data_IF_580253791557
#
_entry.id   IF_580253791557
#
_cell.length_a   1.000
_cell.length_b   1.000
_cell.length_c   1.000
_cell.angle_alpha   90.00
_cell.angle_beta   90.00
_cell.angle_gamma   90.00
#
_symmetry.space_group_name_H-M   'P 1'
#
loop_
_entity.id
_entity.type
_entity.pdbx_description
1 polymer ?
#
# COMPACT_ATOMS: atom_id res chain seq x y z
N UNK A 1 19.04 7.90 -11.95
CA UNK A 1 19.14 6.05 -12.16
C UNK A 1 19.68 5.29 -12.50
N UNK A 2 20.50 4.72 -13.78
CA UNK A 2 21.09 3.97 -14.38
C UNK A 2 20.59 3.25 -14.44
N UNK A 3 19.91 2.84 -15.39
CA UNK A 3 18.79 1.75 -15.99
C UNK A 3 19.68 0.68 -16.92
N UNK A 4 20.94 0.65 -17.02
CA UNK A 4 21.88 0.24 -17.85
C UNK A 4 22.23 -1.23 -16.84
N UNK A 5 22.31 -1.92 -15.88
CA UNK A 5 22.69 -3.03 -15.06
C UNK A 5 21.82 -3.83 -14.89
N UNK A 6 20.62 -3.69 -15.44
CA UNK A 6 19.89 -5.18 -14.79
C UNK A 6 19.77 -6.00 -15.79
N UNK A 7 19.72 -7.34 -15.24
CA UNK A 7 20.25 -8.06 -16.15
C UNK A 7 18.73 -8.74 -16.69
N UNK A 8 17.59 -8.13 -15.68
CA UNK A 8 16.00 -8.81 -15.90
C UNK A 8 15.18 -7.61 -15.34
N UNK A 9 15.03 -6.13 -15.96
CA UNK A 9 14.91 -4.87 -15.38
C UNK A 9 13.58 -5.06 -14.74
N UNK A 10 12.21 -5.99 -15.57
CA UNK A 10 10.98 -6.11 -14.58
C UNK A 10 10.84 -6.93 -13.59
N UNK A 11 11.31 -7.77 -13.32
CA UNK A 11 11.65 -9.31 -12.45
C UNK A 11 12.34 -7.92 -11.09
N UNK A 12 13.18 -7.36 -11.43
CA UNK A 12 13.77 -6.79 -10.03
C UNK A 12 12.74 -5.58 -9.69
N UNK A 13 12.31 -4.74 -10.37
CA UNK A 13 11.10 -3.42 -10.33
C UNK A 13 9.81 -4.15 -9.58
N UNK A 14 9.45 -5.59 -9.82
CA UNK A 14 8.47 -5.65 -9.29
C UNK A 14 8.91 -6.02 -7.83
N UNK A 15 9.51 -6.69 -7.73
CA UNK A 15 9.95 -7.02 -5.88
C UNK A 15 10.21 -5.50 -5.26
N UNK A 16 11.35 -4.60 -6.09
CA UNK A 16 10.58 -3.82 -5.38
C UNK A 16 9.55 -2.38 -5.23
N UNK A 17 8.77 -2.73 -6.19
CA UNK A 17 7.38 -2.05 -6.15
C UNK A 17 6.30 -2.90 -5.17
N UNK A 18 6.65 -4.39 -4.58
CA UNK A 18 6.35 -4.75 -3.36
C UNK A 18 6.56 -4.90 -2.07
N UNK A 19 7.86 -4.22 -2.01
CA UNK A 19 8.37 -3.74 -0.96
C UNK A 19 7.15 -2.87 -0.52
N UNK A 20 7.00 -1.82 -1.02
CA UNK A 20 5.83 -0.69 -0.60
C UNK A 20 4.78 -1.39 0.51
N UNK A 21 3.92 -1.83 0.21
CA UNK A 21 2.87 -2.47 0.45
C UNK A 21 3.53 -3.56 1.96
N UNK A 22 4.60 -4.43 1.29
CA UNK A 22 4.89 -5.04 2.48
C UNK A 22 5.52 -4.51 3.69
N UNK A 23 5.88 -3.62 3.65
CA UNK A 23 6.35 -2.44 4.82
C UNK A 23 5.29 -1.94 5.86
N UNK A 24 4.15 -1.64 5.02
CA UNK A 24 3.40 -0.87 5.45
C UNK A 24 2.58 -1.95 6.31
N UNK A 25 2.39 -3.50 5.62
CA UNK A 25 1.94 -4.54 6.70
C UNK A 25 2.30 -4.49 7.70
N UNK A 26 3.71 -4.51 7.30
CA UNK A 26 4.22 -5.06 8.32
C UNK A 26 4.72 -3.62 9.72
N UNK A 27 4.62 -2.68 9.81
CA UNK A 27 4.29 -1.29 10.41
C UNK A 27 2.80 -1.60 11.02
N UNK A 28 1.47 -2.08 10.14
CA UNK A 28 0.33 -2.21 10.81
C UNK A 28 0.60 -3.31 12.02
N UNK A 29 1.21 -4.37 11.75
CA UNK A 29 1.37 -5.72 12.40
C UNK A 29 1.92 -4.84 13.56
N UNK A 30 3.15 -4.14 13.88
CA UNK A 30 3.92 -3.86 14.65
C UNK A 30 3.07 -3.15 15.78
N UNK A 31 2.22 -2.41 15.13
CA UNK A 31 1.27 -1.17 15.81
C UNK A 31 0.05 -2.21 16.20
N UNK A 32 -0.28 -3.45 15.85
CA UNK A 32 -1.49 -4.01 16.24
C UNK A 32 -0.77 -5.35 17.72
N UNK A 33 0.56 -5.78 17.50
CA UNK A 33 0.99 -6.10 18.42
C UNK A 33 1.19 -5.21 19.88
N UNK A 34 1.66 -3.68 19.43
CA UNK A 34 1.71 -2.71 20.65
C UNK A 34 0.26 -2.93 21.39
N UNK A 35 -0.99 -2.23 20.51
CA UNK A 35 -2.22 -2.52 21.15
C UNK A 35 -2.70 -3.77 21.79
N UNK A 36 -2.40 -4.54 21.62
CA UNK A 36 -2.49 -6.00 22.12
C UNK A 36 -1.46 -5.94 23.68
N UNK A 37 -0.34 -5.30 23.82
CA UNK A 37 0.09 -5.56 24.84
C UNK A 37 -0.36 -4.20 25.83
N UNK A 38 -1.58 -3.30 25.05
CA UNK A 38 -2.04 -2.60 25.97
C UNK A 38 -3.14 -2.97 26.60
N UNK A 39 -4.20 -4.27 25.81
CA UNK A 39 -5.12 -4.33 26.45
C UNK A 39 -4.46 -5.32 27.67
N UNK A 40 -3.64 -6.49 27.29
CA UNK A 40 -2.95 -7.30 28.51
C UNK A 40 -3.02 -6.97 29.24
N UNK A 41 -2.15 -5.32 29.29
CA UNK A 41 -2.02 -4.66 30.30
C UNK A 41 -3.40 -3.34 31.09
N UNK A 42 -4.76 -3.98 30.51
CA UNK A 42 -5.87 -3.46 30.93
C UNK A 42 -6.26 -2.14 30.66
N UNK A 43 -5.37 -1.35 29.59
CA UNK A 43 -5.44 -0.36 28.92
C UNK A 43 -6.01 -0.04 27.98
N UNK A 44 -7.09 -0.11 27.97
CA UNK A 44 -8.22 0.38 26.62
C UNK A 44 -8.66 1.76 25.86
N UNK A 45 -8.06 2.70 26.74
CA UNK A 45 -8.26 4.14 26.16
C UNK A 45 -7.05 5.38 26.18
N UNK A 46 -6.49 6.21 25.96
CA UNK A 46 -5.74 6.76 25.89
C UNK A 46 -4.78 7.87 25.11
N UNK A 47 -4.09 8.65 25.30
CA UNK A 47 -3.19 8.99 23.93
C UNK A 47 -2.54 7.87 23.33
N UNK A 48 -1.55 6.83 23.42
CA UNK A 48 -0.56 5.97 22.81
C UNK A 48 -1.58 4.81 22.59
N UNK A 49 -2.60 4.49 23.39
CA UNK A 49 -3.41 3.56 22.53
C UNK A 49 -4.43 3.84 21.22
N UNK A 50 -4.60 5.24 21.21
CA UNK A 50 -5.11 5.90 19.93
C UNK A 50 -4.42 5.99 19.12
N UNK A 51 -2.70 6.28 19.55
CA UNK A 51 -1.78 6.48 18.79
C UNK A 51 -1.65 5.05 17.90
N UNK A 52 -1.70 3.70 18.46
CA UNK A 52 -1.11 2.99 18.46
C UNK A 52 -2.38 2.75 16.86
N UNK A 53 -3.87 2.71 17.10
CA UNK A 53 -4.69 2.35 16.64
C UNK A 53 -4.72 3.26 15.09
N UNK A 54 -4.36 4.63 15.20
CA UNK A 54 -4.23 5.55 14.08
C UNK A 54 -2.77 4.81 13.37
N UNK A 55 -1.76 4.46 13.77
CA UNK A 55 -0.95 3.71 13.50
C UNK A 55 -0.92 2.41 12.43
N UNK A 56 -1.95 1.49 13.18
CA UNK A 56 -2.52 0.60 12.28
C UNK A 56 -3.37 1.29 10.94
N UNK A 57 -4.22 2.38 11.42
CA UNK A 57 -5.34 2.69 10.33
C UNK A 57 -4.51 3.04 9.12
N UNK A 58 -3.98 4.31 9.84
CA UNK A 58 -2.69 5.36 8.46
C UNK A 58 -1.69 4.30 7.76
N UNK A 59 -1.20 2.69 7.99
CA UNK A 59 -0.54 1.81 7.57
C UNK A 59 -1.25 1.09 6.64
N UNK A 60 -2.47 0.81 6.83
CA UNK A 60 -3.47 -0.24 6.18
C UNK A 60 -3.77 0.52 4.93
N UNK A 61 -4.21 1.81 5.21
CA UNK A 61 -4.05 2.90 4.13
C UNK A 61 -3.07 3.15 3.24
N UNK A 62 -1.96 3.37 3.75
CA UNK A 62 -1.02 3.51 2.79
C UNK A 62 -0.44 1.59 1.64
N UNK A 63 -0.72 0.88 2.61
CA UNK A 63 -0.47 -0.04 1.78
C UNK A 63 -1.51 -0.60 0.68
N UNK A 64 -2.72 -0.16 0.85
CA UNK A 64 -3.69 -0.01 0.06
C UNK A 64 -3.46 1.10 -0.98
N UNK A 65 -3.17 2.34 -0.43
CA UNK A 65 -2.73 3.33 -1.88
C UNK A 65 -1.53 2.58 -2.77
N UNK A 66 -0.93 2.14 -1.89
CA UNK A 66 0.36 1.69 -2.58
C UNK A 66 0.27 0.32 -3.43
N UNK A 67 -0.83 -0.29 -3.04
CA UNK A 67 -1.54 -1.42 -4.35
C UNK A 67 -2.15 -0.88 -5.31
N UNK A 68 -2.59 0.52 -5.33
CA UNK A 68 -3.62 0.74 -7.01
C UNK A 68 -2.51 0.66 -7.76
N UNK A 69 -3.32 0.31 -8.83
CA UNK A 69 -3.09 -0.43 -10.53
C UNK A 69 -2.73 1.15 -10.89
N UNK A 70 -1.63 2.10 -10.47
CA UNK A 70 -2.46 3.34 -10.85
C UNK A 70 -0.78 3.93 -10.73
N UNK A 71 -0.05 4.07 -11.77
CA UNK A 71 1.03 4.95 -11.83
C UNK A 71 1.29 6.92 -10.89
N UNK A 72 1.94 6.96 -10.33
CA UNK A 72 3.02 6.81 -10.22
C UNK A 72 3.45 5.68 -8.78
N UNK A 73 2.03 5.31 -8.29
CA UNK A 73 1.96 4.13 -7.31
C UNK A 73 2.67 3.16 -7.59
N UNK A 74 3.02 2.05 -6.55
CA UNK A 74 3.90 1.17 -6.47
C UNK A 74 3.37 -0.05 -6.97
N UNK A 75 1.71 0.18 -7.09
CA UNK A 75 0.85 -0.87 -8.02
C UNK A 75 0.89 -0.90 -9.50
N UNK A 76 1.10 0.58 -9.48
CA UNK A 76 1.14 1.02 -10.81
C UNK A 76 2.45 0.18 -11.46
N UNK A 77 3.33 0.47 -10.85
CA UNK A 77 4.83 -0.32 -11.12
C UNK A 77 4.69 -1.91 -11.16
N UNK A 78 4.13 -2.48 -10.15
CA UNK A 78 3.70 -3.79 -10.19
C UNK A 78 3.11 -3.96 -11.91
N UNK A 79 2.02 -3.42 -12.06
CA UNK A 79 1.20 -3.73 -12.75
C UNK A 79 1.92 -3.62 -14.33
N UNK A 80 2.56 -2.61 -14.65
CA UNK A 80 3.71 -2.32 -15.33
C UNK A 80 5.04 -3.02 -15.80
N UNK A 81 5.70 -3.70 -14.52
CA UNK A 81 6.46 -5.20 -14.52
C UNK A 81 5.59 -6.30 -15.19
N UNK A 82 4.60 -6.70 -14.51
CA UNK A 82 4.27 -7.86 -15.46
C UNK A 82 3.25 -7.98 -16.89
N UNK A 83 2.91 -6.66 -17.18
CA UNK A 83 2.65 -6.50 -18.86
C UNK A 83 3.85 -7.01 -19.77
N UNK A 84 3.52 -7.13 -21.39
CA UNK A 84 4.49 -7.10 -21.96
C UNK A 84 4.73 -5.75 -22.36
N UNK A 85 6.28 -6.01 -22.88
CA UNK A 85 6.76 -4.93 -23.48
C UNK A 85 5.86 -3.48 -23.81
N UNK A 86 5.07 -3.95 -25.10
CA UNK A 86 4.45 -2.89 -25.88
C UNK A 86 2.82 -1.93 -25.18
N UNK A 87 2.93 -3.07 -24.09
CA UNK A 87 1.48 -2.51 -23.48
C UNK A 87 1.69 -1.63 -22.04
N UNK A 88 3.07 -2.15 -21.72
CA UNK A 88 3.86 -1.49 -20.58
C UNK A 88 4.45 -0.33 -21.37
N UNK A 89 4.87 0.24 -22.40
CA UNK A 89 5.46 1.29 -22.96
C UNK A 89 3.87 2.40 -23.14
N UNK A 90 2.59 1.47 -23.65
CA UNK A 90 1.64 2.52 -23.23
C UNK A 90 1.20 3.20 -22.00
N UNK A 91 1.21 1.87 -20.89
CA UNK A 91 0.67 1.80 -19.87
C UNK A 91 1.41 3.00 -19.12
N UNK A 92 2.97 3.28 -19.39
CA UNK A 92 3.70 4.25 -18.91
C UNK A 92 3.24 5.90 -19.56
N UNK A 93 2.37 5.98 -20.67
CA UNK A 93 1.78 7.27 -21.14
C UNK A 93 1.12 7.84 -19.76
N UNK A 94 0.75 6.95 -19.28
CA UNK A 94 -0.53 7.52 -18.36
C UNK A 94 0.15 8.18 -16.70
N UNK A 95 1.38 8.03 -16.57
CA UNK A 95 2.03 8.31 -15.62
C UNK A 95 1.64 10.05 -14.97
N UNK A 96 2.18 10.89 -16.05
CA UNK A 96 2.26 12.25 -15.55
C UNK A 96 0.54 12.83 -15.60
N UNK A 97 -0.43 11.37 -15.68
CA UNK A 97 -1.96 12.17 -14.91
C UNK A 97 -2.22 11.05 -14.06
N UNK A 98 -1.04 10.31 -13.33
CA UNK A 98 -1.24 9.60 -12.23
C UNK A 98 -2.08 10.37 -11.33
N UNK A 99 -1.33 11.33 -10.73
CA UNK A 99 -1.86 12.48 -9.90
C UNK A 99 -3.43 12.80 -9.53
N UNK A 100 -3.44 13.31 -10.93
CA UNK A 100 -4.72 13.95 -11.18
C UNK A 100 -5.84 12.87 -11.23
N UNK A 101 -5.58 11.46 -11.74
CA UNK A 101 -6.83 10.62 -11.26
C UNK A 101 -6.51 9.99 -9.78
N UNK A 102 -5.53 9.97 -9.16
CA UNK A 102 -5.90 9.61 -8.19
C UNK A 102 -6.82 11.23 -7.26
N UNK A 103 -6.52 11.84 -7.26
CA UNK A 103 -7.32 13.56 -6.88
C UNK A 103 -8.59 12.98 -6.84
N UNK A 104 -8.85 12.43 -8.25
CA UNK A 104 -10.22 12.70 -8.86
C UNK A 104 -11.04 11.31 -8.70
N UNK A 105 -10.18 10.25 -7.86
CA UNK A 105 -10.79 9.13 -7.24
C UNK A 105 -11.33 9.52 -5.82
N UNK A 106 -10.39 10.32 -5.13
CA UNK A 106 -10.57 10.86 -3.89
C UNK A 106 -11.87 11.48 -3.72
N UNK A 107 -11.83 13.06 -4.69
CA UNK A 107 -13.13 13.31 -4.93
C UNK A 107 -14.59 13.13 -4.67
N UNK A 108 -14.17 12.21 -6.10
CA UNK A 108 -15.65 11.19 -6.42
C UNK A 108 -15.93 10.05 -5.28
N UNK A 109 -15.29 9.99 -4.26
CA UNK A 109 -15.18 8.67 -2.79
C UNK A 109 -15.04 6.91 -4.05
N UNK A 110 -15.01 7.16 -5.16
CA UNK A 110 -14.29 5.92 -6.00
C UNK A 110 -12.80 5.51 -5.12
N UNK A 111 -12.36 6.29 -4.54
CA UNK A 111 -10.46 5.65 -4.45
C UNK A 111 -11.23 5.15 -3.06
N UNK A 112 -12.53 5.26 -2.36
CA UNK A 112 -12.61 4.21 -0.91
C UNK A 112 -13.14 3.27 -1.59
N UNK A 113 -13.56 3.22 -1.89
CA UNK A 113 -14.40 1.90 -2.82
C UNK A 113 -13.62 0.75 -3.82
N UNK A 114 -12.44 1.39 -4.61
CA UNK A 114 -11.45 0.41 -4.87
C UNK A 114 -10.27 -0.26 -3.86
N UNK A 115 -10.02 0.91 -2.78
CA UNK A 115 -9.29 0.42 -1.28
C UNK A 115 -10.26 -0.68 -0.85
N UNK A 116 -11.17 -0.62 -0.98
CA UNK A 116 -11.97 -1.46 0.60
C UNK A 116 -11.26 -2.96 0.17
N UNK A 117 -11.60 -3.94 -0.99
CA UNK A 117 -10.93 -4.87 -0.60
C UNK A 117 -9.83 -5.15 0.04
N UNK A 118 -8.28 -4.59 -0.33
CA UNK A 118 -7.08 -4.60 -0.20
C UNK A 118 -7.31 -4.05 1.41
N UNK A 119 -7.84 -3.09 2.22
CA UNK A 119 -8.05 -3.01 3.37
C UNK A 119 -8.53 -4.16 4.28
N UNK A 120 -9.54 -4.21 3.83
CA UNK A 120 -10.35 -5.64 4.08
C UNK A 120 -9.39 -6.80 4.41
N UNK A 121 -8.70 -7.22 3.41
CA UNK A 121 -7.70 -8.28 3.58
C UNK A 121 -6.31 -7.96 4.54
N UNK A 122 -6.06 -6.61 4.65
CA UNK A 122 -5.47 -6.37 5.61
C UNK A 122 -5.59 -6.08 6.84
N UNK A 123 -6.62 -5.56 7.34
CA UNK A 123 -7.33 -6.10 8.44
C UNK A 123 -7.74 -7.09 9.11
N UNK A 124 -7.78 -7.89 8.34
CA UNK A 124 -7.95 -9.53 8.44
C UNK A 124 -7.01 -9.72 8.99
N UNK A 125 -5.45 -10.16 8.07
CA UNK A 125 -4.38 -10.19 8.49
C UNK A 125 -4.60 -9.72 9.75
N UNK A 126 -3.76 -8.33 9.95
CA UNK A 126 -3.87 -7.55 11.44
C UNK A 126 -3.96 -8.17 12.48
N UNK A 127 -5.93 -8.52 11.95
CA UNK A 127 -7.09 -8.85 13.20
C UNK A 127 -6.22 -10.29 14.18
N UNK A 128 -5.47 -11.10 13.28
CA UNK A 128 -4.65 -12.34 13.80
C UNK A 128 -3.28 -11.87 14.71
N UNK A 129 -2.86 -10.61 15.05
CA UNK A 129 -2.32 -10.03 15.76
C UNK A 129 -2.63 -9.38 16.85
N UNK A 130 -3.97 -8.85 17.02
CA UNK A 130 -4.50 -8.29 17.82
C UNK A 130 -5.28 -9.53 19.10
#
# INVERSE_FOLDING_TARGET
>A
MDFGRLRRPKKDMLWVALAGPAANLLMAILWALAIRLYFEAGVQEGYWFEMARAGVNVNLVLMALNLLPILPLDGGRVVFSLLPQRLAFQYARIEPYGLVIVLLLLVTDALWVLMRPVLGLGAEIVSWFL
#
